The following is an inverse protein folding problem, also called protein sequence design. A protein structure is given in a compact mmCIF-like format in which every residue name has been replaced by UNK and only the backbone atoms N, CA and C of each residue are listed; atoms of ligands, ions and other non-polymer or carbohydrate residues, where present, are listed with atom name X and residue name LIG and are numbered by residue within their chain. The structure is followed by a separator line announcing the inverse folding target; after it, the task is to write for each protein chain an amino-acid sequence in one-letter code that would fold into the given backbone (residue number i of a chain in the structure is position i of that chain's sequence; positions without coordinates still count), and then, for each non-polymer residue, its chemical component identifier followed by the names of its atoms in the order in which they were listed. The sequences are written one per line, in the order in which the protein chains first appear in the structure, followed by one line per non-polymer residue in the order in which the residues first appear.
data_IF_118145197176
#
_entry.id   IF_118145197176
#
_cell.length_a   1.000
_cell.length_b   1.000
_cell.length_c   1.000
_cell.angle_alpha   90.00
_cell.angle_beta   90.00
_cell.angle_gamma   90.00
#
_symmetry.space_group_name_H-M   'P 1'
#
loop_
_entity.id
_entity.type
_entity.pdbx_description
1 polymer ?
#
# COMPACT_ATOMS: atom_id res chain seq x y z
N UNK A 1 12.30 -16.89 -12.09
CA UNK A 1 11.96 -15.07 -12.67
C UNK A 1 11.84 -14.49 -10.99
N UNK A 2 12.46 -14.07 -10.52
CA UNK A 2 12.01 -13.58 -9.74
C UNK A 2 12.01 -12.00 -9.23
N UNK A 3 10.43 -11.73 -9.53
CA UNK A 3 9.60 -10.53 -9.16
C UNK A 3 10.55 -9.75 -8.52
N UNK A 4 10.79 -8.39 -8.59
CA UNK A 4 11.69 -7.77 -7.48
C UNK A 4 10.63 -7.34 -5.71
N UNK A 5 11.06 -8.04 -4.97
CA UNK A 5 10.47 -7.53 -3.72
C UNK A 5 11.28 -6.83 -2.99
N UNK A 6 10.63 -5.53 -2.59
CA UNK A 6 11.36 -4.50 -1.31
C UNK A 6 10.00 -4.72 -0.20
N UNK A 7 11.26 -5.06 0.97
CA UNK A 7 10.31 -5.86 2.17
C UNK A 7 11.37 -4.68 2.77
N UNK A 8 10.63 -3.36 2.81
CA UNK A 8 11.00 -2.05 4.27
C UNK A 8 11.37 -2.39 5.52
N UNK A 9 11.78 -3.83 5.72
CA UNK A 9 12.28 -4.41 7.20
C UNK A 9 12.88 -3.78 7.90
N UNK A 10 13.68 -2.42 7.67
CA UNK A 10 14.51 -1.43 8.35
C UNK A 10 14.20 -1.12 9.47
N UNK A 11 12.92 -0.61 9.88
CA UNK A 11 12.49 0.42 10.89
C UNK A 11 10.99 0.10 10.83
N UNK A 12 10.53 -0.38 12.27
CA UNK A 12 9.53 -0.63 12.62
C UNK A 12 8.88 0.21 13.12
N UNK A 13 8.99 1.28 12.82
CA UNK A 13 8.57 2.79 12.99
C UNK A 13 8.34 3.45 11.54
N UNK A 14 7.94 2.97 10.68
CA UNK A 14 7.21 3.88 9.59
C UNK A 14 5.83 4.15 9.67
N UNK A 15 6.08 5.51 9.78
CA UNK A 15 4.30 6.34 10.42
C UNK A 15 3.69 6.31 9.16
N UNK A 16 4.13 7.00 8.15
CA UNK A 16 3.36 7.18 6.73
C UNK A 16 4.25 6.81 5.65
N UNK A 17 3.86 6.54 4.60
CA UNK A 17 4.26 6.12 3.11
C UNK A 17 4.36 7.08 2.24
N UNK A 18 5.94 7.89 1.99
CA UNK A 18 5.79 8.44 0.95
C UNK A 18 6.53 8.30 -0.29
N UNK A 19 5.83 8.90 -1.30
CA UNK A 19 5.96 8.40 -2.52
C UNK A 19 7.82 8.86 -3.41
N UNK A 20 8.55 10.08 -2.31
CA UNK A 20 9.77 9.96 -3.04
C UNK A 20 10.59 8.56 -2.57
N UNK A 21 10.26 8.31 -1.29
CA UNK A 21 10.87 6.93 -1.08
C UNK A 21 10.77 5.70 -1.52
N UNK A 22 9.48 5.65 -2.54
CA UNK A 22 9.09 4.27 -3.36
C UNK A 22 9.61 4.94 -4.91
N UNK A 23 9.86 5.82 -4.87
CA UNK A 23 10.14 6.48 -6.59
C UNK A 23 11.49 5.47 -7.09
N UNK A 24 12.74 4.96 -6.62
CA UNK A 24 13.76 4.36 -7.18
C UNK A 24 13.11 3.57 -7.77
N UNK A 25 12.07 2.55 -7.10
CA UNK A 25 11.67 1.18 -7.36
C UNK A 25 11.06 0.82 -8.27
N UNK A 26 11.10 1.38 -9.71
CA UNK A 26 10.44 1.01 -10.52
C UNK A 26 9.78 -0.15 -11.64
N UNK A 27 10.83 -1.37 -11.01
CA UNK A 27 10.50 -2.57 -11.21
C UNK A 27 9.68 -3.23 -10.16
N UNK A 28 9.37 -2.76 -9.03
CA UNK A 28 8.64 -3.68 -7.50
C UNK A 28 7.34 -4.16 -8.41
N UNK A 29 7.17 -5.60 -7.88
CA UNK A 29 5.84 -6.23 -7.72
C UNK A 29 5.05 -6.60 -6.92
N UNK A 30 6.04 -6.57 -5.46
CA UNK A 30 5.82 -6.36 -4.31
C UNK A 30 6.34 -5.70 -3.35
N UNK A 31 5.47 -4.96 -3.08
CA UNK A 31 5.63 -3.66 -1.33
C UNK A 31 5.35 -4.86 -0.21
N UNK A 32 6.17 -4.69 0.76
CA UNK A 32 5.55 -5.62 2.06
C UNK A 32 6.09 -4.36 3.09
N UNK A 33 5.13 -4.10 3.48
CA UNK A 33 4.93 -2.72 4.63
C UNK A 33 4.24 -2.93 5.53
N UNK A 34 4.02 -4.26 6.06
CA UNK A 34 3.59 -4.95 6.88
C UNK A 34 4.55 -4.54 8.30
N UNK A 35 3.79 -4.88 9.69
CA UNK A 35 4.32 -4.35 11.06
C UNK A 35 5.05 -3.40 11.38
N UNK A 36 4.26 -2.58 10.69
CA UNK A 36 4.88 -1.16 10.89
C UNK A 36 3.81 -0.29 11.75
N UNK A 37 4.15 1.44 11.52
CA UNK A 37 3.28 2.30 12.61
C UNK A 37 2.69 2.91 11.82
N UNK A 38 1.81 2.73 10.61
CA UNK A 38 1.59 3.72 9.61
C UNK A 38 0.10 3.86 10.25
N UNK A 39 -0.58 5.03 10.66
CA UNK A 39 -1.77 5.19 10.34
C UNK A 39 -3.01 6.13 9.86
N UNK A 40 -2.68 6.17 8.56
CA UNK A 40 -3.49 6.70 7.38
C UNK A 40 -2.29 6.13 6.49
N UNK A 41 -3.01 6.08 5.06
CA UNK A 41 -2.81 6.47 3.82
C UNK A 41 -3.63 7.44 2.97
N UNK A 42 -2.94 7.65 2.65
CA UNK A 42 -3.42 9.42 1.40
C UNK A 42 -3.30 9.08 0.07
N UNK A 43 -4.15 9.78 -0.89
CA UNK A 43 -3.96 10.02 -1.80
C UNK A 43 -3.20 10.07 -3.09
N UNK A 44 -2.22 10.63 -2.14
CA UNK A 44 -0.67 10.74 -3.02
C UNK A 44 0.40 9.72 -2.24
N UNK A 45 -0.22 8.90 -1.30
CA UNK A 45 1.42 8.04 -0.77
C UNK A 45 2.22 7.52 -1.11
N UNK A 46 1.77 6.34 -2.48
CA UNK A 46 2.25 6.12 -3.93
C UNK A 46 2.24 6.84 -4.84
N UNK A 47 4.00 6.52 -5.72
CA UNK A 47 3.87 7.19 -6.67
C UNK A 47 3.14 6.84 -7.90
N UNK A 48 2.81 7.38 -8.76
CA UNK A 48 2.04 7.15 -9.74
C UNK A 48 2.25 6.54 -11.28
N UNK A 49 3.85 6.23 -11.16
CA UNK A 49 4.22 5.14 -11.55
C UNK A 49 4.51 3.94 -11.24
N UNK A 50 4.37 3.70 -9.89
CA UNK A 50 4.60 2.52 -9.26
C UNK A 50 3.81 1.83 -9.77
N UNK A 51 3.95 -0.21 -9.87
CA UNK A 51 3.07 -0.73 -10.61
C UNK A 51 2.95 -2.10 -10.06
N UNK A 52 3.19 -2.24 -8.71
CA UNK A 52 3.14 -3.20 -7.68
C UNK A 52 1.83 -3.93 -7.92
N UNK A 53 1.70 -5.45 -8.02
CA UNK A 53 0.61 -6.51 -7.68
C UNK A 53 0.38 -6.66 -6.42
N UNK A 54 1.05 -6.73 -5.54
CA UNK A 54 0.76 -7.45 -3.60
C UNK A 54 1.70 -6.39 -3.08
N UNK A 55 0.56 -5.37 -1.75
CA UNK A 55 0.78 -4.70 -1.06
C UNK A 55 0.15 -5.41 0.19
N UNK A 56 1.40 -5.55 1.15
CA UNK A 56 1.35 -5.66 2.73
C UNK A 56 1.00 -4.71 3.62
N UNK A 57 0.06 -4.12 3.99
CA UNK A 57 0.09 -3.10 4.98
C UNK A 57 -0.92 -3.88 6.53
N UNK A 58 -0.57 -5.16 6.92
CA UNK A 58 -1.20 -5.74 7.79
C UNK A 58 -0.61 -5.44 8.86
N UNK A 59 -1.11 -5.38 10.12
CA UNK A 59 -0.49 -5.61 11.32
C UNK A 59 -0.05 -3.80 11.53
N UNK A 60 -0.61 -3.17 11.22
CA UNK A 60 -0.13 -1.50 11.46
C UNK A 60 -1.02 -0.61 12.18
N UNK A 61 -1.51 0.27 12.26
CA UNK A 61 -2.39 1.06 13.19
C UNK A 61 -3.26 1.68 12.45
N UNK A 62 -3.24 1.64 10.87
CA UNK A 62 -3.84 2.23 9.73
C UNK A 62 -5.80 2.41 10.57
N UNK A 63 -6.03 3.96 10.85
CA UNK A 63 -7.59 3.73 11.21
C UNK A 63 -7.95 4.92 10.24
N UNK A 64 -7.55 5.27 8.75
CA UNK A 64 -8.00 6.65 7.90
C UNK A 64 -7.42 6.48 7.22
N UNK A 65 -7.96 5.52 5.94
CA UNK A 65 -7.83 5.68 3.93
C UNK A 65 -8.81 7.07 3.74
N UNK A 66 -7.94 8.53 2.89
CA UNK A 66 -8.49 9.08 2.36
C UNK A 66 -9.47 8.44 0.67
N UNK A 67 -10.12 9.20 0.43
CA UNK A 67 -10.61 8.95 -0.95
C UNK A 67 -9.40 8.62 -1.88
N UNK A 68 -9.35 8.10 -2.88
CA UNK A 68 -8.09 7.75 -3.98
C UNK A 68 -7.17 7.31 -3.03
N UNK A 69 -6.91 6.95 -2.18
CA UNK A 69 -5.80 6.33 -1.26
C UNK A 69 -4.66 5.15 -2.38
N UNK A 70 -5.67 4.83 -2.98
CA UNK A 70 -4.68 3.45 -4.08
C UNK A 70 -4.96 4.09 -5.42
N UNK A 71 -5.47 5.03 -5.89
CA UNK A 71 -5.67 5.23 -6.91
C UNK A 71 -4.15 5.36 -8.09
N UNK A 72 -3.57 5.23 -7.59
CA UNK A 72 -2.26 5.53 -8.46
C UNK A 72 -2.15 3.80 -8.54
N UNK A 73 -2.13 2.81 -7.58
CA UNK A 73 -1.69 1.55 -7.90
C UNK A 73 -3.18 0.99 -8.50
N UNK A 74 -4.13 1.77 -8.50
CA UNK A 74 -5.63 0.74 -9.12
C UNK A 74 -5.65 -0.34 -10.65
N UNK A 75 -4.25 0.27 -11.67
CA UNK A 75 -4.44 -0.16 -13.04
C UNK A 75 -3.63 -2.08 -12.75
N UNK A 76 -2.37 -1.54 -11.76
CA UNK A 76 -1.82 -3.19 -11.44
C UNK A 76 -1.80 -4.24 -9.94
N UNK A 77 -2.86 -3.38 -9.21
CA UNK A 77 -2.69 -3.80 -7.50
C UNK A 77 -3.75 -4.78 -7.72
N UNK A 78 -3.20 -6.39 -7.31
CA UNK A 78 -4.35 -7.59 -7.66
C UNK A 78 -4.52 -8.28 -5.94
N UNK A 79 -3.15 -8.05 -4.96
CA UNK A 79 -3.64 -8.33 -3.74
C UNK A 79 -3.11 -6.96 -2.78
N UNK A 80 -4.31 -6.80 -2.11
CA UNK A 80 -4.31 -5.54 -0.70
C UNK A 80 -4.35 -6.35 0.67
N UNK A 81 -3.38 -6.49 1.45
CA UNK A 81 -3.67 -7.10 2.84
C UNK A 81 -3.78 -5.91 3.59
N UNK A 82 -5.02 -6.01 4.74
CA UNK A 82 -5.43 -4.73 5.53
C UNK A 82 -5.51 -5.29 6.53
N UNK A 83 -5.02 -6.73 6.93
CA UNK A 83 -5.48 -7.41 8.26
C UNK A 83 -4.93 -6.60 9.46
N UNK A 84 -5.50 -6.81 10.44
CA UNK A 84 -4.81 -6.22 11.88
C UNK A 84 -4.07 -5.17 12.03
N UNK A 85 -5.84 -4.34 11.45
CA UNK A 85 -5.20 -2.36 11.56
C UNK A 85 -6.13 -2.32 12.41
N UNK A 86 -6.87 -0.75 12.55
CA UNK A 86 -7.84 -0.38 13.37
C UNK A 86 -8.59 0.65 12.28
N UNK A 87 -9.23 -0.60 10.56
CA UNK A 87 -9.85 0.47 10.16
C UNK A 87 -10.94 -0.34 10.52
N UNK A 88 -11.79 0.74 11.10
CA UNK A 88 -13.51 0.31 11.31
C UNK A 88 -14.31 0.49 9.86
N UNK A 89 -14.20 1.16 8.96
CA UNK A 89 -14.96 1.52 7.76
C UNK A 89 -13.95 1.63 6.70
N UNK A 90 -14.20 1.29 5.33
CA UNK A 90 -13.39 1.34 4.44
C UNK A 90 -13.92 2.93 3.50
N UNK A 91 -13.64 3.42 2.93
CA UNK A 91 -14.27 4.42 2.27
C UNK A 91 -14.56 4.05 0.91
N UNK A 92 -15.58 4.22 0.58
CA UNK A 92 -16.32 3.44 -0.81
C UNK A 92 -15.18 4.09 -2.22
N UNK A 93 -14.55 5.10 -1.83
CA UNK A 93 -14.29 6.17 -3.34
C UNK A 93 -12.69 6.17 -2.92
N UNK A 94 -12.09 4.85 -1.61
CA UNK A 94 -10.58 4.35 -1.63
C UNK A 94 -10.38 2.94 -2.30
N UNK A 95 -11.71 2.42 -2.65
CA UNK A 95 -11.47 0.85 -3.38
C UNK A 95 -11.85 1.26 -5.00
N UNK A 96 -11.16 2.13 -5.31
CA UNK A 96 -11.43 2.17 -7.23
C UNK A 96 -10.48 0.85 -7.80
N UNK A 97 -10.22 0.03 -7.56
CA UNK A 97 -8.89 -1.15 -7.60
C UNK A 97 -9.57 -2.36 -8.87
N UNK A 98 -9.93 -2.00 -10.02
CA UNK A 98 -11.10 -2.93 -10.88
C UNK A 98 -9.89 -4.26 -11.21
N UNK A 99 -8.45 -4.52 -10.73
CA UNK A 99 -7.89 -5.78 -11.13
C UNK A 99 -7.61 -6.20 -9.58
N UNK A 100 -8.43 -5.94 -8.70
CA UNK A 100 -7.95 -6.50 -6.99
C UNK A 100 -8.63 -7.68 -7.09
N UNK A 101 -8.21 -8.59 -7.19
CA UNK A 101 -8.65 -10.05 -6.98
C UNK A 101 -8.71 -10.55 -5.26
N UNK A 102 -8.06 -10.00 -4.08
CA UNK A 102 -7.68 -10.18 -3.10
C UNK A 102 -7.91 -9.37 -2.03
N UNK A 103 -8.18 -9.06 -1.18
CA UNK A 103 -8.38 -8.08 0.38
C UNK A 103 -8.42 -8.66 1.75
#
# INVERSE_FOLDING_TARGET
MTGSSVSCRHHNKIRSVEPRELTPYTSLETLDLSANDITEIRSRSFPLRLRIKDLDLGSNKLSSLESGAFDNLSRSLLTLRLSKNRISQLPVKAFKLPALTQL
#
